data_IF_809366434544
#
_entry.id   IF_809366434544
#
_cell.length_a   1.000
_cell.length_b   1.000
_cell.length_c   1.000
_cell.angle_alpha   90.00
_cell.angle_beta   90.00
_cell.angle_gamma   90.00
#
_symmetry.space_group_name_H-M   'P 1'
#
loop_
_entity.id
_entity.type
_entity.pdbx_description
1 polymer ?
#
# COMPACT_ATOMS: atom_id res chain seq x y z
N UNK A 1 10.66 9.99 -25.93
CA UNK A 1 9.82 10.92 -25.05
C UNK A 1 10.11 10.75 -24.00
N UNK A 2 10.23 11.39 -23.19
CA UNK A 2 10.23 11.55 -21.68
C UNK A 2 8.97 10.53 -20.93
N UNK A 3 9.41 10.33 -20.17
CA UNK A 3 8.18 8.97 -19.18
C UNK A 3 7.82 10.12 -18.35
N UNK A 4 6.57 10.01 -17.75
CA UNK A 4 5.85 11.12 -17.12
C UNK A 4 5.55 10.44 -15.68
N UNK A 5 5.93 10.39 -14.82
CA UNK A 5 5.41 10.10 -13.33
C UNK A 5 3.77 10.46 -13.08
N UNK A 6 3.31 9.79 -12.42
CA UNK A 6 1.61 9.59 -12.41
C UNK A 6 1.68 8.63 -10.75
N UNK A 7 0.69 9.24 -10.15
CA UNK A 7 0.19 9.20 -8.94
C UNK A 7 -1.25 8.59 -8.78
N UNK A 8 -1.36 7.50 -7.76
CA UNK A 8 -2.64 6.82 -7.75
C UNK A 8 -2.98 5.98 -6.44
N UNK A 9 -3.86 6.62 -5.86
CA UNK A 9 -4.26 6.12 -4.57
C UNK A 9 -5.25 4.41 -4.10
N UNK A 10 -4.68 4.17 -3.49
CA UNK A 10 -5.83 2.40 -3.29
C UNK A 10 -5.91 2.21 -1.41
N UNK A 11 -6.55 1.51 -1.83
CA UNK A 11 -7.19 0.97 -0.46
C UNK A 11 -5.79 -0.09 0.38
N UNK A 12 -5.80 0.67 1.80
CA UNK A 12 -4.18 -0.13 1.91
C UNK A 12 -4.38 -1.19 2.46
N UNK A 13 -5.72 -2.13 2.29
CA UNK A 13 -5.30 -3.91 1.87
C UNK A 13 -5.14 -4.55 0.57
N UNK A 14 -5.16 -3.31 -0.31
CA UNK A 14 -4.28 -3.63 -1.91
C UNK A 14 -3.38 -3.74 -2.05
N UNK A 15 -2.15 -3.10 -0.85
CA UNK A 15 -0.83 -2.88 -0.47
C UNK A 15 -0.18 -3.87 -0.39
N UNK A 16 0.73 -5.04 -1.16
CA UNK A 16 1.30 -6.00 -0.34
C UNK A 16 1.74 -6.08 0.88
N UNK A 17 1.43 -6.65 2.21
CA UNK A 17 1.87 -6.10 3.44
C UNK A 17 3.64 -6.75 3.47
N UNK A 18 3.92 -7.53 3.14
CA UNK A 18 4.81 -8.56 3.20
C UNK A 18 5.71 -7.95 2.13
N UNK A 19 6.95 -7.51 2.15
CA UNK A 19 7.89 -7.54 1.11
C UNK A 19 9.50 -7.61 1.27
N UNK A 20 9.69 -9.10 0.35
CA UNK A 20 10.72 -9.99 0.19
C UNK A 20 10.82 -10.75 -1.00
N UNK A 21 12.17 -10.53 -1.91
CA UNK A 21 12.55 -11.13 -2.87
C UNK A 21 11.51 -11.82 -3.99
N UNK A 22 10.82 -11.01 -4.28
CA UNK A 22 9.68 -11.27 -5.59
C UNK A 22 8.55 -11.50 -5.41
N UNK A 23 7.74 -10.41 -4.65
CA UNK A 23 6.83 -9.44 -5.11
C UNK A 23 5.83 -9.89 -6.47
N UNK A 24 5.16 -11.19 -6.55
CA UNK A 24 4.76 -11.59 -7.75
C UNK A 24 4.82 -9.95 -9.07
N UNK A 25 5.94 -10.08 -9.75
CA UNK A 25 5.63 -8.78 -10.56
C UNK A 25 5.27 -9.04 -12.01
N UNK A 26 4.55 -9.28 -12.14
CA UNK A 26 3.42 -9.03 -13.34
C UNK A 26 2.49 -8.18 -12.41
N UNK A 27 2.53 -7.17 -11.56
CA UNK A 27 1.44 -6.38 -10.58
C UNK A 27 0.66 -5.79 -11.39
N UNK A 28 -0.40 -6.29 -12.19
CA UNK A 28 -1.18 -5.79 -12.83
C UNK A 28 -2.40 -5.59 -11.48
N UNK A 29 -2.08 -4.60 -11.24
CA UNK A 29 -2.76 -3.66 -9.59
C UNK A 29 -4.74 -3.87 -9.81
N UNK A 30 -5.07 -3.59 -11.07
CA UNK A 30 -6.20 -4.17 -11.66
C UNK A 30 -6.75 -4.97 -10.12
N UNK A 31 -7.07 -5.97 -10.09
CA UNK A 31 -7.42 -7.23 -9.66
C UNK A 31 -7.52 -6.75 -8.45
N UNK A 32 -6.48 -6.09 -7.22
CA UNK A 32 -6.57 -5.46 -6.32
C UNK A 32 -7.55 -4.13 -6.14
N UNK A 33 -7.19 -3.35 -7.53
CA UNK A 33 -7.84 -2.25 -7.22
C UNK A 33 -9.77 -2.61 -7.54
N UNK A 34 -10.48 -3.17 -7.24
CA UNK A 34 -11.48 -3.69 -7.09
C UNK A 34 -12.46 -4.12 -8.15
N UNK A 35 -13.95 -3.91 -8.81
CA UNK A 35 -14.18 -3.66 -9.41
C UNK A 35 -14.31 -2.51 -10.05
N UNK A 36 -14.55 -2.60 -11.91
CA UNK A 36 -14.54 -1.30 -12.52
C UNK A 36 -15.64 -0.54 -12.11
N UNK A 37 -16.07 0.47 -12.17
CA UNK A 37 -16.80 1.41 -11.87
C UNK A 37 -17.63 1.82 -13.58
N UNK A 38 -19.02 2.84 -13.11
CA UNK A 38 -19.51 2.66 -14.39
C UNK A 38 -18.89 3.32 -15.50
N UNK A 39 -18.13 4.12 -14.88
CA UNK A 39 -17.25 5.41 -16.06
C UNK A 39 -15.93 4.55 -16.57
N UNK A 40 -15.24 3.40 -15.76
CA UNK A 40 -14.06 2.70 -16.27
C UNK A 40 -14.93 1.45 -17.18
N UNK A 41 -15.98 1.29 -17.16
CA UNK A 41 -17.00 0.10 -18.31
C UNK A 41 -17.34 1.16 -19.24
N UNK A 42 -17.08 2.39 -19.14
CA UNK A 42 -17.94 3.10 -20.93
C UNK A 42 -16.19 3.70 -21.11
N UNK A 43 -14.87 3.42 -20.92
CA UNK A 43 -13.94 3.81 -21.28
C UNK A 43 -13.62 3.57 -22.64
N UNK A 44 -13.19 3.97 -24.02
CA UNK A 44 -13.18 3.75 -25.26
C UNK A 44 -12.10 2.45 -25.30
N UNK A 45 -12.50 1.29 -25.92
CA UNK A 45 -11.51 0.35 -25.54
C UNK A 45 -12.08 -0.98 -25.01
N UNK A 46 -13.61 -0.44 -24.43
CA UNK A 46 -14.45 -1.70 -23.47
C UNK A 46 -14.16 -2.03 -22.22
N UNK A 47 -12.68 -2.18 -21.98
CA UNK A 47 -11.90 -2.54 -20.57
C UNK A 47 -10.24 -2.09 -20.87
N UNK A 48 -9.57 -1.44 -19.62
CA UNK A 48 -8.63 -2.16 -19.65
C UNK A 48 -8.43 -3.56 -19.39
N UNK A 49 -8.74 -4.24 -20.08
CA UNK A 49 -8.50 -5.58 -20.12
C UNK A 49 -9.45 -6.16 -18.15
N UNK A 50 -10.67 -5.71 -18.32
CA UNK A 50 -11.33 -5.99 -16.87
C UNK A 50 -10.99 -5.42 -15.63
N UNK A 51 -10.23 -3.88 -15.89
CA UNK A 51 -9.78 -4.04 -14.46
C UNK A 51 -9.23 -2.50 -14.26
N UNK A 52 -9.75 -1.26 -13.44
CA UNK A 52 -9.46 -0.10 -12.96
C UNK A 52 -8.01 0.01 -13.50
N UNK A 53 -7.58 1.03 -14.23
CA UNK A 53 -6.58 2.16 -13.55
C UNK A 53 -6.64 3.05 -14.05
N UNK A 54 -7.00 3.91 -13.41
CA UNK A 54 -7.26 5.59 -13.51
C UNK A 54 -6.16 6.02 -12.54
N UNK A 55 -5.23 6.77 -13.01
CA UNK A 55 -4.30 7.58 -12.12
C UNK A 55 -4.29 9.00 -12.33
N UNK A 56 -3.62 9.78 -11.37
CA UNK A 56 -3.78 11.08 -10.97
C UNK A 56 -2.59 11.78 -11.54
N UNK A 57 -2.18 12.85 -12.71
CA UNK A 57 -1.28 13.83 -12.55
C UNK A 57 -0.30 14.70 -11.30
N UNK A 58 -0.83 15.01 -11.00
CA UNK A 58 -0.40 15.19 -9.73
C UNK A 58 -0.63 14.70 -8.17
N UNK A 59 0.21 14.73 -7.16
CA UNK A 59 0.11 14.49 -6.15
C UNK A 59 -0.72 15.15 -5.27
N UNK A 60 -1.02 16.32 -5.34
CA UNK A 60 -1.83 17.41 -4.51
C UNK A 60 -3.56 17.00 -4.75
N UNK A 61 -3.68 16.68 -6.60
CA UNK A 61 -4.88 16.41 -6.94
C UNK A 61 -5.04 14.65 -6.33
N UNK A 62 -4.21 14.22 -6.14
CA UNK A 62 -4.53 12.11 -5.65
C UNK A 62 -5.16 12.08 -4.01
N UNK A 63 -4.20 13.62 -3.54
CA UNK A 63 -4.99 13.76 -1.95
C UNK A 63 -6.35 13.94 -1.97
N UNK A 64 -6.68 14.87 -2.57
CA UNK A 64 -8.40 15.84 -2.73
C UNK A 64 -8.60 14.22 -2.69
N UNK A 65 -8.45 13.07 -3.36
CA UNK A 65 -9.52 11.96 -3.51
C UNK A 65 -8.99 10.71 -2.38
N UNK A 66 -8.35 11.18 -1.76
CA UNK A 66 -8.29 10.14 -0.54
C UNK A 66 -8.81 9.30 0.03
N UNK A 67 -10.68 9.81 0.13
CA UNK A 67 -11.62 8.89 0.65
C UNK A 67 -12.28 8.35 -0.48
N UNK A 68 -11.87 8.86 -1.23
CA UNK A 68 -12.92 7.67 -2.37
C UNK A 68 -11.68 6.53 -3.08
N UNK A 69 -10.38 6.83 -3.00
CA UNK A 69 -9.26 5.93 -3.40
C UNK A 69 -8.74 4.85 -2.37
N UNK A 70 -8.41 5.22 -1.13
CA UNK A 70 -7.61 4.73 -0.13
C UNK A 70 -6.74 5.55 0.16
N UNK A 71 -5.67 4.86 1.08
CA UNK A 71 -4.39 5.88 1.32
C UNK A 71 -3.28 4.95 0.98
N UNK A 72 -3.24 3.84 0.18
CA UNK A 72 -2.21 3.66 -0.03
C UNK A 72 -1.48 4.03 -1.32
N UNK A 73 -0.21 4.95 -1.79
CA UNK A 73 -0.03 5.25 -2.35
C UNK A 73 0.80 4.22 -3.41
N UNK A 74 0.89 5.25 -4.61
CA UNK A 74 1.40 4.18 -5.73
C UNK A 74 2.00 5.42 -6.53
N UNK A 75 2.88 4.98 -7.33
CA UNK A 75 3.49 5.67 -8.30
C UNK A 75 3.83 4.99 -9.16
N UNK A 76 3.44 5.50 -10.68
CA UNK A 76 4.30 4.67 -11.62
C UNK A 76 4.81 5.69 -13.07
N UNK A 77 5.35 5.32 -14.06
CA UNK A 77 6.11 6.20 -15.27
C UNK A 77 5.20 5.63 -16.30
N UNK A 78 4.57 6.20 -17.20
CA UNK A 78 3.34 6.00 -18.43
C UNK A 78 4.59 6.76 -19.37
N UNK A 79 4.05 6.25 -20.78
CA UNK A 79 4.66 7.33 -22.24
C UNK A 79 3.39 7.64 -22.29
N UNK A 80 3.33 8.82 -22.52
CA UNK A 80 2.31 9.67 -22.37
C UNK A 80 1.47 9.75 -23.98
N UNK A 81 2.26 9.59 -24.93
CA UNK A 81 1.84 8.98 -26.18
C UNK A 81 1.06 8.02 -26.68
N UNK A 82 1.11 6.97 -25.72
CA UNK A 82 0.60 5.70 -25.49
C UNK A 82 -0.46 5.55 -24.62
N UNK A 83 -0.96 6.53 -23.99
CA UNK A 83 -2.21 6.55 -22.90
C UNK A 83 -2.76 8.14 -22.71
N UNK A 84 -4.40 7.66 -22.64
CA UNK A 84 -5.09 8.55 -23.04
C UNK A 84 -5.09 9.39 -21.39
N UNK A 85 -6.23 10.22 -21.44
CA UNK A 85 -6.15 11.56 -20.11
C UNK A 85 -7.01 11.96 -20.04
N UNK A 86 -7.92 12.38 -19.51
CA UNK A 86 -9.29 13.46 -19.15
C UNK A 86 -8.87 13.91 -18.01
N UNK A 87 -9.58 15.25 -18.01
CA UNK A 87 -9.55 16.32 -16.40
C UNK A 87 -10.81 15.49 -15.52
N UNK A 88 -10.10 15.35 -14.67
CA UNK A 88 -10.93 14.68 -12.90
C UNK A 88 -12.69 15.56 -13.06
N UNK A 89 -12.47 16.98 -13.32
CA UNK A 89 -13.59 17.87 -13.26
C UNK A 89 -14.63 17.27 -14.32
N UNK A 90 -14.35 16.46 -14.97
CA UNK A 90 -15.38 16.04 -16.27
C UNK A 90 -15.95 14.56 -16.06
N UNK A 91 -15.81 14.46 -14.99
CA UNK A 91 -16.76 13.50 -14.03
C UNK A 91 -18.56 13.94 -13.88
N UNK A 92 -17.93 14.76 -13.22
CA UNK A 92 -19.54 15.90 -12.73
C UNK A 92 -20.22 16.04 -14.27
N UNK A 93 -19.89 16.15 -15.04
CA UNK A 93 -20.60 16.18 -16.60
C UNK A 93 -21.19 14.56 -16.93
N UNK A 94 -21.13 13.63 -16.50
CA UNK A 94 -21.44 12.38 -16.81
C UNK A 94 -20.52 11.67 -17.72
N UNK A 95 -20.75 10.35 -17.66
CA UNK A 95 -19.69 9.34 -18.36
C UNK A 95 -19.79 9.37 -19.96
N UNK A 96 -20.64 10.20 -20.96
CA UNK A 96 -20.51 10.19 -22.17
C UNK A 96 -19.44 11.93 -22.53
N UNK A 97 -19.71 12.88 -21.93
CA UNK A 97 -19.06 14.36 -21.82
C UNK A 97 -17.64 13.94 -20.98
N UNK A 98 -17.22 12.94 -20.33
CA UNK A 98 -16.01 12.29 -19.78
C UNK A 98 -14.97 11.67 -20.73
N UNK A 99 -16.17 11.01 -21.50
CA UNK A 99 -15.05 10.44 -22.37
C UNK A 99 -14.61 11.21 -23.70
N UNK A 100 -15.79 11.93 -24.37
CA UNK A 100 -15.49 13.12 -25.28
C UNK A 100 -14.49 13.70 -25.32
N UNK A 101 -14.28 14.55 -23.90
CA UNK A 101 -12.98 14.73 -23.54
C UNK A 101 -11.75 14.09 -23.30
N UNK A 102 -11.45 13.03 -23.66
CA UNK A 102 -10.58 12.31 -23.43
C UNK A 102 -9.54 12.55 -24.82
N UNK A 103 -8.17 12.38 -24.31
CA UNK A 103 -7.21 12.52 -25.44
C UNK A 103 -6.03 11.97 -25.16
N UNK A 104 -4.73 12.18 -25.99
CA UNK A 104 -3.41 11.56 -25.80
C UNK A 104 -3.06 12.54 -24.63
N UNK A 105 -2.07 11.71 -23.36
CA UNK A 105 -1.78 12.60 -22.32
C UNK A 105 -0.99 13.40 -22.94
N UNK A 106 -0.02 13.01 -24.26
CA UNK A 106 1.08 13.61 -24.89
C UNK A 106 0.36 15.36 -25.27
N UNK A 107 -0.47 15.21 -25.00
CA UNK A 107 -1.36 16.47 -26.24
C UNK A 107 -1.94 17.58 -25.26
N UNK A 108 -1.98 16.70 -24.31
CA UNK A 108 -2.25 17.92 -22.56
C UNK A 108 -0.84 18.35 -22.08
N UNK A 109 -0.02 17.77 -22.11
CA UNK A 109 1.01 17.86 -21.45
C UNK A 109 2.02 19.06 -23.05
N UNK A 110 1.50 19.08 -23.99
CA UNK A 110 2.01 20.28 -24.98
C UNK A 110 1.28 21.52 -24.79
N UNK A 111 0.33 21.58 -23.66
CA UNK A 111 -0.61 22.94 -23.71
C UNK A 111 0.54 24.28 -22.54
N UNK A 112 0.29 25.21 -22.29
CA UNK A 112 1.20 25.93 -21.34
C UNK A 112 0.54 25.90 -20.67
N UNK A 113 -0.78 25.36 -20.07
CA UNK A 113 -1.21 25.52 -18.58
C UNK A 113 -1.80 23.80 -18.87
N UNK A 114 -0.81 22.17 -18.56
CA UNK A 114 -2.11 21.37 -18.50
C UNK A 114 -2.81 21.22 -17.20
N UNK A 115 -4.24 20.87 -17.66
CA UNK A 115 -5.10 20.27 -16.27
C UNK A 115 -4.03 19.87 -15.05
N UNK A 116 -4.32 20.17 -13.98
CA UNK A 116 -3.33 19.59 -12.82
C UNK A 116 -4.51 18.06 -12.32
N UNK A 117 -5.65 17.90 -12.72
CA UNK A 117 -6.58 16.73 -12.43
C UNK A 117 -6.98 15.59 -13.19
N UNK A 118 -5.66 15.71 -14.50
CA UNK A 118 -5.99 14.97 -14.94
C UNK A 118 -5.41 13.31 -14.60
N UNK A 119 -6.82 12.48 -15.30
CA UNK A 119 -6.76 11.11 -15.22
C UNK A 119 -6.51 10.26 -16.37
N UNK A 120 -5.37 9.94 -15.77
CA UNK A 120 -5.02 8.60 -16.79
C UNK A 120 -4.98 7.37 -17.04
N UNK A 121 -5.71 6.64 -18.03
CA UNK A 121 -6.41 5.73 -18.46
C UNK A 121 -5.05 4.97 -19.25
N UNK A 122 -4.64 3.46 -19.38
CA UNK A 122 -4.17 2.83 -20.00
C UNK A 122 -4.57 1.80 -20.19
N UNK A 123 -4.36 1.05 -21.58
CA UNK A 123 -4.95 -0.21 -22.33
C UNK A 123 -3.78 -1.39 -21.61
N UNK A 124 -2.81 -0.90 -21.25
CA UNK A 124 -1.60 -1.99 -20.88
C UNK A 124 -1.15 -2.08 -19.48
N UNK A 125 -0.92 -3.37 -18.57
CA UNK A 125 -0.73 -3.49 -17.89
C UNK A 125 0.71 -2.45 -17.30
N UNK A 126 0.78 -2.34 -16.33
CA UNK A 126 1.92 -1.30 -15.45
C UNK A 126 3.29 -2.55 -15.62
N UNK A 127 4.01 -2.66 -15.93
CA UNK A 127 5.48 -3.37 -15.88
C UNK A 127 5.90 -3.31 -14.15
N UNK A 128 6.09 -3.65 -13.61
CA UNK A 128 6.65 -4.28 -11.75
C UNK A 128 8.15 -2.86 -11.80
N UNK A 129 8.53 -2.70 -13.16
CA UNK A 129 9.92 -1.80 -12.95
C UNK A 129 9.51 -0.20 -13.40
N UNK A 130 7.97 -0.06 -13.43
CA UNK A 130 7.33 1.25 -13.66
C UNK A 130 6.85 1.34 -12.21
N UNK A 131 6.38 0.38 -11.62
CA UNK A 131 5.81 0.67 -10.76
C UNK A 131 6.72 0.82 -9.03
N UNK A 132 6.42 1.81 -8.38
CA UNK A 132 7.03 2.36 -7.08
C UNK A 132 5.97 2.33 -5.85
N UNK A 133 5.81 1.85 -4.62
CA UNK A 133 4.93 1.44 -3.75
C UNK A 133 5.52 2.62 -2.67
N UNK A 134 5.42 4.16 -2.78
CA UNK A 134 5.52 5.41 -2.05
C UNK A 134 4.81 4.48 -0.09
N UNK A 135 5.56 5.17 0.89
CA UNK A 135 4.76 5.42 2.05
C UNK A 135 3.28 5.21 2.15
N UNK A 136 2.07 5.41 2.91
CA UNK A 136 1.03 5.25 3.60
C UNK A 136 0.61 6.46 3.57
N UNK A 137 -0.55 7.08 2.92
CA UNK A 137 -0.90 8.78 3.20
C UNK A 137 -1.65 8.34 4.48
N UNK A 138 -1.51 8.06 5.91
CA UNK A 138 -2.03 7.46 7.28
C UNK A 138 -1.65 9.15 8.01
N UNK A 139 -2.85 9.74 8.63
CA UNK A 139 -2.55 10.32 9.82
C UNK A 139 -2.26 9.71 11.26
N UNK A 140 -1.97 10.54 11.85
CA UNK A 140 -1.80 10.42 13.32
C UNK A 140 -3.15 9.25 14.22
N UNK A 141 -4.28 10.26 13.66
CA UNK A 141 -5.54 9.90 14.29
C UNK A 141 -5.77 8.43 14.07
N UNK A 142 -5.33 8.29 11.96
CA UNK A 142 -5.76 6.47 12.12
C UNK A 142 -4.80 5.31 12.55
N UNK A 143 -3.68 5.94 12.95
CA UNK A 143 -2.93 5.02 13.17
C UNK A 143 -2.93 4.91 15.30
N UNK A 144 -4.08 5.74 15.37
CA UNK A 144 -4.30 5.83 16.41
C UNK A 144 -3.69 5.65 17.77
N UNK A 145 -3.50 4.86 18.80
CA UNK A 145 -2.62 4.64 20.28
C UNK A 145 -1.15 4.20 19.31
N UNK A 146 -1.01 3.73 17.85
CA UNK A 146 0.48 3.33 17.66
C UNK A 146 1.25 4.54 16.83
N UNK A 147 0.29 6.18 16.44
CA UNK A 147 1.15 6.93 15.89
C UNK A 147 2.67 7.15 16.65
N UNK A 148 2.67 7.64 17.71
CA UNK A 148 4.25 7.59 18.18
C UNK A 148 5.03 6.56 18.24
N UNK A 149 4.98 4.93 18.00
CA UNK A 149 5.40 4.01 17.68
C UNK A 149 5.86 4.13 16.30
N UNK A 150 4.88 4.29 15.39
CA UNK A 150 5.31 4.21 14.10
C UNK A 150 6.58 5.44 14.05
N UNK A 151 6.32 6.76 14.40
CA UNK A 151 6.64 7.73 14.03
C UNK A 151 8.59 7.49 14.65
N UNK A 152 8.30 7.02 15.74
CA UNK A 152 9.95 6.40 16.24
C UNK A 152 11.15 5.37 15.55
N UNK A 153 10.14 4.14 15.29
CA UNK A 153 10.43 3.40 14.52
C UNK A 153 11.01 3.03 12.94
N UNK A 154 9.85 3.48 12.53
CA UNK A 154 9.57 3.49 10.72
C UNK A 154 10.73 3.81 10.36
N UNK A 155 11.53 5.14 10.19
CA UNK A 155 12.95 5.33 9.06
C UNK A 155 14.03 5.06 10.04
N UNK A 156 14.02 5.09 11.42
CA UNK A 156 15.21 5.01 12.50
C UNK A 156 15.74 3.42 12.54
N UNK A 157 14.78 2.34 12.49
CA UNK A 157 15.41 1.24 12.61
C UNK A 157 14.25 0.15 12.17
N UNK A 158 14.94 -0.26 10.71
CA UNK A 158 13.77 -1.15 9.98
C UNK A 158 13.80 -2.28 10.41
N UNK A 159 14.59 -2.88 11.15
CA UNK A 159 14.85 -4.25 12.25
C UNK A 159 13.49 -4.44 12.72
N UNK A 160 13.38 -3.72 13.80
CA UNK A 160 12.88 -3.06 14.38
C UNK A 160 11.13 -3.28 13.94
N UNK A 161 11.10 -2.08 12.74
CA UNK A 161 9.92 -1.57 12.18
C UNK A 161 9.15 -3.16 11.24
N UNK A 162 10.24 -3.98 11.08
CA UNK A 162 9.71 -5.03 10.05
C UNK A 162 8.92 -6.46 11.46
N UNK A 163 9.69 -5.95 12.36
CA UNK A 163 9.20 -7.06 13.34
C UNK A 163 7.64 -6.72 13.77
N UNK A 164 7.86 -5.37 14.24
CA UNK A 164 6.63 -4.81 14.51
C UNK A 164 5.48 -4.86 13.74
N UNK A 165 5.81 -4.37 12.18
CA UNK A 165 4.59 -4.51 11.29
C UNK A 165 4.42 -6.03 11.60
N UNK A 166 4.81 -7.28 11.15
CA UNK A 166 4.37 -8.52 11.16
C UNK A 166 3.30 -8.83 12.69
N UNK A 167 3.57 -8.17 13.80
CA UNK A 167 3.04 -8.75 15.46
C UNK A 167 1.87 -7.62 14.89
N UNK A 168 1.87 -5.67 14.50
CA UNK A 168 0.00 -5.47 13.96
C UNK A 168 0.03 -6.08 13.07
N UNK A 169 0.31 -6.61 11.91
CA UNK A 169 -0.66 -7.30 11.11
C UNK A 169 -1.47 -8.38 12.16
N UNK A 170 -0.55 -9.54 13.30
CA UNK A 170 -1.32 -10.62 14.01
C UNK A 170 -2.57 -10.06 15.08
N UNK A 171 -2.28 -8.35 15.24
CA UNK A 171 -3.18 -7.72 16.08
C UNK A 171 -4.11 -7.27 15.22
N UNK A 172 -4.21 -7.06 14.07
CA UNK A 172 -5.63 -6.82 13.59
C UNK A 172 -6.67 -7.79 13.08
N UNK A 173 -6.19 -9.09 13.61
CA UNK A 173 -7.07 -10.19 13.50
C UNK A 173 -7.86 -10.48 12.29
N UNK A 174 -7.08 -9.88 11.12
CA UNK A 174 -7.67 -9.94 9.63
C UNK A 174 -8.60 -9.04 9.55
N UNK A 175 -9.04 -7.29 10.70
CA UNK A 175 -9.39 -6.27 10.29
C UNK A 175 -9.03 -5.55 9.71
N UNK A 176 -8.83 -5.19 7.97
CA UNK A 176 -8.39 -4.26 7.27
C UNK A 176 -8.51 -3.04 7.38
N UNK A 177 -9.89 -2.60 8.06
CA UNK A 177 -10.04 -1.02 8.57
C UNK A 177 -9.10 -1.05 10.04
N UNK A 178 -8.81 -1.86 10.70
CA UNK A 178 -8.37 -1.59 12.48
C UNK A 178 -7.16 -0.44 12.14
N UNK A 179 -6.64 -0.11 13.41
CA UNK A 179 -5.67 0.90 13.74
C UNK A 179 -4.24 0.09 13.33
N UNK A 180 -4.41 -1.49 13.98
CA UNK A 180 -3.53 -1.83 13.88
C UNK A 180 -2.95 -2.50 12.61
N UNK A 181 -4.19 -2.56 11.08
CA UNK A 181 -3.56 -3.03 10.00
C UNK A 181 -3.04 -1.61 9.87
N UNK A 182 -3.69 -0.51 9.90
CA UNK A 182 -2.79 0.56 9.25
C UNK A 182 -1.78 1.27 9.88
N UNK A 183 -1.28 0.48 10.96
CA UNK A 183 0.10 0.36 12.01
C UNK A 183 1.34 -0.24 11.01
N UNK A 184 0.11 -1.70 10.40
CA UNK A 184 1.48 -2.71 9.74
C UNK A 184 1.58 -1.94 8.74
N UNK A 185 0.81 -1.42 7.82
CA UNK A 185 1.01 -0.95 6.14
C UNK A 185 1.61 0.36 6.86
N UNK A 186 1.94 1.46 7.51
CA UNK A 186 2.90 2.18 7.80
C UNK A 186 4.30 1.58 8.53
N UNK A 187 4.42 0.69 8.50
CA UNK A 187 5.42 0.08 8.83
C UNK A 187 6.52 -0.50 7.76
N UNK A 188 5.54 -1.33 7.24
CA UNK A 188 5.91 -1.89 5.96
C UNK A 188 6.21 -0.85 4.49
N UNK A 189 6.05 -0.41 4.57
CA UNK A 189 6.34 1.30 3.27
C UNK A 189 6.62 2.27 3.89
N UNK A 190 7.94 3.11 3.50
CA UNK A 190 8.78 3.89 3.18
C UNK A 190 9.20 4.65 2.11
N UNK A 191 9.18 5.88 2.02
CA UNK A 191 9.98 6.38 0.98
C UNK A 191 11.13 5.78 0.42
N UNK A 192 12.06 5.40 0.75
CA UNK A 192 13.69 4.34 0.81
C UNK A 192 13.34 2.78 0.48
N UNK A 193 14.58 2.50 -0.10
CA UNK A 193 14.39 0.79 -0.64
C UNK A 193 14.70 0.14 0.83
N UNK A 194 14.12 -0.95 1.05
CA UNK A 194 14.53 -1.77 1.92
C UNK A 194 16.03 -1.87 2.34
N UNK A 195 16.89 -1.81 3.28
CA UNK A 195 18.25 -2.27 3.58
C UNK A 195 18.06 -3.98 3.02
N UNK A 196 19.51 -4.00 2.05
CA UNK A 196 19.91 -5.63 1.39
C UNK A 196 19.73 -6.13 2.79
N UNK A 197 19.25 -7.16 2.53
CA UNK A 197 19.61 -8.32 3.39
C UNK A 197 18.81 -8.74 4.83
N UNK A 198 17.55 -7.50 5.23
CA UNK A 198 17.42 -7.02 6.04
C UNK A 198 16.12 -8.29 6.42
N UNK A 199 15.61 -8.87 5.85
CA UNK A 199 14.48 -9.94 6.34
C UNK A 199 15.54 -11.50 6.41
N UNK A 200 16.80 -11.61 5.84
CA UNK A 200 16.98 -12.81 6.29
C UNK A 200 17.93 -12.22 7.68
N UNK A 201 18.30 -10.62 7.88
CA UNK A 201 19.06 -10.43 9.22
C UNK A 201 17.94 -10.71 10.27
N UNK A 202 16.57 -10.68 10.19
CA UNK A 202 15.27 -10.78 11.00
C UNK A 202 15.26 -12.03 11.15
N UNK A 203 15.39 -13.14 9.78
CA UNK A 203 15.19 -14.35 10.23
C UNK A 203 16.11 -15.48 11.26
N UNK A 204 17.80 -14.58 11.33
CA UNK A 204 19.31 -14.91 12.17
C UNK A 204 18.58 -14.75 13.59
N UNK A 205 18.58 -13.26 13.71
CA UNK A 205 18.06 -12.70 14.84
C UNK A 205 16.70 -13.40 16.04
N UNK A 206 16.40 -13.49 14.85
CA UNK A 206 14.44 -14.45 15.68
C UNK A 206 13.60 -13.08 15.54
N UNK A 207 12.80 -13.30 14.66
CA UNK A 207 11.64 -12.02 14.64
C UNK A 207 10.87 -11.75 16.14
N UNK A 208 10.56 -13.09 16.39
CA UNK A 208 9.86 -12.38 18.01
C UNK A 208 10.82 -11.78 18.66
N UNK A 209 12.10 -11.70 18.71
CA UNK A 209 13.24 -11.38 20.17
C UNK A 209 13.35 -10.19 19.57
N UNK A 210 13.46 -9.80 18.23
CA UNK A 210 13.68 -8.16 18.07
C UNK A 210 12.34 -7.64 18.30
N UNK A 211 10.98 -8.20 17.76
CA UNK A 211 9.77 -7.51 18.64
C UNK A 211 9.65 -7.38 19.67
N UNK A 212 10.33 -8.05 20.49
CA UNK A 212 10.33 -8.08 22.01
C UNK A 212 11.34 -7.32 22.58
N UNK A 213 12.80 -7.14 21.71
CA UNK A 213 13.59 -6.05 22.00
C UNK A 213 12.77 -5.13 21.20
N UNK A 214 12.32 -4.42 20.46
CA UNK A 214 12.12 -2.93 20.07
C UNK A 214 10.29 -2.98 20.86
N UNK A 215 10.14 -3.46 21.24
CA UNK A 215 8.71 -2.83 22.65
C UNK A 215 9.18 -2.96 24.07
N UNK A 216 10.83 -3.40 23.88
CA UNK A 216 11.41 -2.64 25.58
C UNK A 216 11.69 -1.34 25.05
N UNK A 217 12.43 -0.86 23.76
CA UNK A 217 13.31 0.26 23.56
C UNK A 217 11.79 1.24 23.03
N UNK A 218 11.49 1.27 22.68
CA UNK A 218 10.13 2.21 22.12
C UNK A 218 9.15 1.78 22.63
N UNK A 219 8.45 0.86 23.86
CA UNK A 219 6.86 1.21 24.15
C UNK A 219 6.84 2.15 25.39
N UNK A 220 7.95 2.80 25.48
CA UNK A 220 7.76 3.92 26.47
C UNK A 220 7.03 5.41 25.69
N UNK A 221 7.10 5.62 24.53
CA UNK A 221 6.45 6.23 23.96
C UNK A 221 4.62 6.19 23.49
N UNK A 222 5.03 5.05 23.28
CA UNK A 222 3.68 4.40 23.11
C UNK A 222 3.06 3.04 24.28
N UNK A 223 2.60 3.73 25.13
CA UNK A 223 2.82 2.60 26.41
C UNK A 223 1.57 1.46 26.10
N UNK A 224 0.26 2.06 25.97
CA UNK A 224 -0.93 1.05 25.48
C UNK A 224 -0.84 0.14 24.48
N UNK A 225 -0.54 0.75 23.12
CA UNK A 225 0.31 -0.02 22.22
C UNK A 225 1.17 -1.03 22.48
N UNK A 226 2.33 -0.12 23.04
CA UNK A 226 3.53 -1.77 23.29
C UNK A 226 2.53 -2.97 23.97
N UNK A 227 1.24 -2.67 25.10
CA UNK A 227 1.15 -3.28 25.88
C UNK A 227 -0.10 -4.41 25.01
N UNK A 228 -0.70 -3.74 24.17
CA UNK A 228 -1.39 -4.55 23.27
C UNK A 228 -0.60 -5.60 22.38
N UNK A 229 0.40 -4.52 21.62
CA UNK A 229 1.13 -5.90 21.05
C UNK A 229 2.43 -7.18 21.43
N UNK A 230 2.60 -6.73 23.04
CA UNK A 230 3.17 -7.39 23.79
C UNK A 230 1.86 -8.86 24.02
N UNK A 231 1.15 -8.52 24.39
CA UNK A 231 0.17 -8.98 24.62
C UNK A 231 -0.22 -10.41 23.28
N UNK A 232 -0.07 -9.33 22.46
CA UNK A 232 -0.27 -10.41 20.95
C UNK A 232 0.83 -10.94 20.73
N UNK A 233 2.37 -10.54 20.80
CA UNK A 233 3.38 -11.66 21.06
C UNK A 233 3.29 -12.77 21.68
N UNK A 234 3.03 -12.87 23.18
CA UNK A 234 3.28 -13.77 23.88
C UNK A 234 1.90 -14.44 23.52
N UNK A 235 0.77 -14.32 22.97
CA UNK A 235 -0.48 -15.34 22.38
C UNK A 235 -0.10 -15.54 21.13
N UNK A 236 1.20 -15.20 20.39
CA UNK A 236 1.80 -15.94 18.91
C UNK A 236 3.27 -17.28 19.69
N UNK A 237 3.65 -16.58 20.36
CA UNK A 237 4.20 -17.86 20.81
C UNK A 237 3.77 -19.19 21.49
N UNK A 238 2.63 -18.71 22.38
CA UNK A 238 2.08 -19.86 22.66
C UNK A 238 1.26 -20.47 22.13
N UNK A 239 1.55 -19.97 21.01
CA UNK A 239 0.54 -20.56 19.50
C UNK A 239 1.26 -21.25 18.99
N UNK A 240 2.44 -20.67 18.64
CA UNK A 240 3.73 -21.17 17.94
C UNK A 240 4.02 -22.87 18.90
N UNK A 241 4.24 -22.52 19.94
CA UNK A 241 4.80 -23.55 20.65
C UNK A 241 3.53 -25.20 20.47
N UNK A 242 1.85 -24.45 20.49
CA UNK A 242 1.50 -25.72 20.21
C UNK A 242 1.36 -25.94 18.72
N UNK A 243 1.96 -25.44 18.14
CA UNK A 243 2.28 -25.74 16.11
C UNK A 243 3.52 -26.49 16.22
N UNK A 244 4.00 -26.56 17.47
CA UNK A 244 5.51 -27.29 17.36
C UNK A 244 6.77 -26.72 16.55
N UNK A 245 6.45 -24.95 15.91
CA UNK A 245 7.09 -24.31 15.54
C UNK A 245 8.27 -24.23 16.14
N UNK A 246 9.68 -23.52 15.59
CA UNK A 246 10.39 -22.96 16.07
C UNK A 246 10.49 -21.99 16.89
N UNK A 247 11.10 -21.38 17.61
CA UNK A 247 11.89 -20.15 18.00
C UNK A 247 11.57 -19.03 16.92
N UNK A 248 10.84 -18.02 16.45
CA UNK A 248 10.59 -16.97 15.94
C UNK A 248 10.28 -17.18 14.42
N UNK A 249 9.77 -18.62 13.99
CA UNK A 249 9.12 -18.93 12.97
C UNK A 249 7.50 -18.92 13.04
N UNK A 250 7.06 -18.80 14.29
CA UNK A 250 5.88 -18.26 14.87
C UNK A 250 5.34 -16.93 14.48
N UNK A 251 5.90 -16.01 14.25
CA UNK A 251 5.48 -14.56 14.33
C UNK A 251 5.52 -15.00 12.29
N UNK A 252 6.31 -14.85 12.21
CA UNK A 252 5.89 -14.92 10.68
C UNK A 252 5.41 -15.63 9.90
N UNK A 253 5.25 -17.25 10.69
CA UNK A 253 3.70 -18.27 10.05
C UNK A 253 2.42 -17.69 10.52
N UNK A 254 2.01 -17.04 11.52
CA UNK A 254 0.79 -16.98 12.00
C UNK A 254 0.64 -15.26 11.81
N UNK A 255 1.73 -14.63 11.13
CA UNK A 255 0.92 -13.57 10.89
C UNK A 255 0.74 -13.31 8.87
N UNK A 256 1.51 -14.47 8.47
CA UNK A 256 1.02 -14.96 7.02
C UNK A 256 -0.38 -15.76 7.45
N UNK A 257 -0.77 -16.51 7.73
CA UNK A 257 -1.93 -16.97 7.81
C UNK A 257 -3.63 -15.93 8.52
N UNK A 258 -2.93 -15.17 8.63
CA UNK A 258 -3.65 -13.31 9.01
C UNK A 258 -3.93 -12.71 7.79
N UNK A 259 -2.78 -12.30 6.49
CA UNK A 259 -2.26 -11.55 5.26
C UNK A 259 -3.51 -12.43 4.35
N UNK A 260 -3.22 -13.95 4.70
CA UNK A 260 -4.02 -15.00 3.40
C UNK A 260 -5.51 -14.57 3.83
N UNK A 261 -6.50 -14.68 5.28
CA UNK A 261 -7.68 -13.97 5.64
C UNK A 261 -8.12 -13.00 4.84
N UNK A 262 -6.93 -11.42 4.99
CA UNK A 262 -7.11 -10.48 4.31
C UNK A 262 -7.57 -10.62 3.13
N UNK A 263 -6.96 -11.37 2.67
CA UNK A 263 -6.75 -11.31 0.90
C UNK A 263 -8.17 -12.45 0.82
N UNK A 264 -8.99 -12.92 1.47
CA UNK A 264 -10.28 -14.01 0.96
C UNK A 264 -11.22 -13.19 0.85
N UNK A 265 -11.30 -12.00 1.16
CA UNK A 265 -12.35 -11.49 1.61
C UNK A 265 -12.54 -10.58 0.09
N UNK A 266 -13.44 -11.31 -0.93
CA UNK A 266 -13.52 -10.63 -2.19
C UNK A 266 -15.36 -10.14 -2.43
#
# INVERSE_FOLDING_TARGET
MARVTVWHLTRLRRLPLIEEQGLRTRADLSDRLGPPGVEDRQAPGTYAHGRRVSAYLSLDHARTHIGEHGRGLITFTVDPAKVIATPGAARDGGAAAYWDAARQLRDWLTQAEPPVDLEVHQNVPVRAKYLRLPGTLLTADELGPYAEIVEAVADTDRLSAKALMHLAIIASDGDDGSHEFATAVALAYRDGPEPQGLVRELVQLGPDKVASAALAEYGSVAPDAAQRLRQTLEATRGWAEQQGLEHGQGLLARSAAVVDEVTAIE
#
